data_IF_813767125256
#
_entry.id   IF_813767125256
#
_cell.length_a   1.000
_cell.length_b   1.000
_cell.length_c   1.000
_cell.angle_alpha   90.00
_cell.angle_beta   90.00
_cell.angle_gamma   90.00
#
_symmetry.space_group_name_H-M   'P 1'
#
loop_
_entity.id
_entity.type
_entity.pdbx_description
1 polymer ?
#
# COMPACT_ATOMS: atom_id res chain seq x y z
N UNK A 1 -43.30 -10.90 33.54
CA UNK A 1 -42.01 -10.78 33.04
C UNK A 1 -42.29 -10.01 31.37
N UNK A 2 -41.60 -8.52 31.76
CA UNK A 2 -41.99 -7.72 31.11
C UNK A 2 -41.25 -7.26 30.03
N UNK A 3 -41.95 -6.18 29.16
CA UNK A 3 -41.62 -5.94 27.47
C UNK A 3 -40.06 -5.70 27.52
N UNK A 4 -39.64 -5.03 28.41
CA UNK A 4 -37.84 -4.81 28.39
C UNK A 4 -37.07 -6.28 28.26
N UNK A 5 -37.28 -7.34 29.08
CA UNK A 5 -36.42 -8.50 28.26
C UNK A 5 -36.69 -8.79 26.74
N UNK A 6 -38.34 -8.92 26.51
CA UNK A 6 -38.42 -9.06 25.12
C UNK A 6 -37.40 -7.99 24.03
N UNK A 7 -38.21 -6.78 24.54
CA UNK A 7 -36.94 -6.06 23.47
C UNK A 7 -35.44 -6.16 23.98
N UNK A 8 -34.97 -6.49 24.78
CA UNK A 8 -32.99 -7.06 24.79
C UNK A 8 -33.03 -8.15 23.97
N UNK A 9 -33.84 -9.08 24.01
CA UNK A 9 -33.64 -10.25 22.95
C UNK A 9 -33.96 -10.19 21.71
N UNK A 10 -34.85 -9.11 21.30
CA UNK A 10 -35.06 -8.67 19.49
C UNK A 10 -33.65 -7.78 19.48
N UNK A 11 -33.28 -6.70 20.62
CA UNK A 11 -31.80 -6.03 19.88
C UNK A 11 -30.65 -7.00 20.22
N UNK A 12 -30.89 -8.14 20.82
CA UNK A 12 -29.40 -9.31 20.97
C UNK A 12 -29.96 -9.84 19.17
N UNK A 13 -31.19 -10.26 19.01
CA UNK A 13 -30.49 -10.69 17.72
C UNK A 13 -31.07 -9.90 16.33
N UNK A 14 -31.11 -8.92 16.50
CA UNK A 14 -30.92 -7.58 15.47
C UNK A 14 -29.35 -7.89 15.27
N UNK A 15 -28.55 -7.27 16.45
CA UNK A 15 -27.28 -7.54 16.45
C UNK A 15 -26.78 -8.91 16.08
N UNK A 16 -27.08 -10.01 16.00
CA UNK A 16 -26.53 -11.39 15.67
C UNK A 16 -26.81 -11.58 13.95
N UNK A 17 -27.76 -10.49 13.79
CA UNK A 17 -28.38 -10.69 12.33
C UNK A 17 -27.76 -9.24 11.32
N UNK A 18 -26.69 -8.29 12.38
CA UNK A 18 -26.47 -7.37 11.56
C UNK A 18 -25.01 -7.70 11.07
N UNK A 19 -25.24 -7.45 9.25
CA UNK A 19 -24.28 -7.96 8.22
C UNK A 19 -22.85 -8.02 8.88
N UNK A 20 -22.20 -8.57 8.67
CA UNK A 20 -20.76 -8.35 8.96
C UNK A 20 -19.78 -7.77 7.56
N UNK A 21 -20.35 -6.33 7.61
CA UNK A 21 -19.56 -5.93 6.68
C UNK A 21 -17.86 -5.72 6.99
N UNK A 22 -17.04 -6.26 7.71
CA UNK A 22 -15.76 -6.15 7.63
C UNK A 22 -15.19 -7.60 8.87
N UNK A 23 -14.55 -8.28 8.17
CA UNK A 23 -13.75 -9.01 8.84
C UNK A 23 -12.17 -8.86 9.34
N UNK A 24 -11.76 -9.31 10.34
CA UNK A 24 -10.11 -9.30 10.54
C UNK A 24 -9.81 -10.77 10.02
N UNK A 25 -8.76 -10.60 9.10
CA UNK A 25 -8.17 -11.78 8.58
C UNK A 25 -6.77 -11.96 8.32
N UNK A 26 -6.49 -13.29 8.46
CA UNK A 26 -4.64 -13.16 8.30
C UNK A 26 -4.37 -13.22 6.57
N UNK A 27 -3.47 -12.59 5.96
CA UNK A 27 -2.77 -12.93 4.40
C UNK A 27 -2.48 -14.32 4.41
N UNK A 28 -3.01 -15.15 3.98
CA UNK A 28 -2.29 -16.54 3.62
C UNK A 28 -1.49 -16.69 1.87
N UNK A 29 -1.93 -15.72 1.33
CA UNK A 29 -1.33 -15.97 -0.41
C UNK A 29 -1.62 -14.49 -1.07
N UNK A 30 -1.10 -14.24 -2.02
CA UNK A 30 -1.19 -12.85 -2.80
C UNK A 30 -1.11 -13.16 -4.14
N UNK A 31 -1.81 -12.65 -5.07
CA UNK A 31 -1.66 -12.98 -6.67
C UNK A 31 -1.37 -11.25 -6.69
N UNK A 32 -0.23 -11.18 -7.11
CA UNK A 32 0.21 -9.92 -7.36
C UNK A 32 0.03 -9.20 -8.56
N UNK A 33 -0.04 -10.47 -9.90
CA UNK A 33 -0.63 -10.10 -11.12
C UNK A 33 -1.92 -9.87 -11.43
N UNK A 34 -2.77 -10.71 -10.84
CA UNK A 34 -4.52 -10.58 -10.89
C UNK A 34 -4.82 -9.47 -9.95
N UNK A 35 -4.03 -8.54 -8.74
CA UNK A 35 -4.37 -7.79 -8.09
C UNK A 35 -5.44 -8.27 -7.15
N UNK A 36 -5.37 -10.13 -6.37
CA UNK A 36 -6.15 -10.54 -5.62
C UNK A 36 -4.94 -11.12 -4.88
N UNK A 37 -5.83 -11.40 -3.45
CA UNK A 37 -5.51 -12.52 -2.37
C UNK A 37 -6.19 -13.60 -1.60
N UNK A 38 -5.55 -14.28 -0.76
CA UNK A 38 -7.07 -15.00 -0.26
C UNK A 38 -6.18 -15.07 1.40
N UNK A 39 -7.38 -14.92 2.16
CA UNK A 39 -7.24 -14.62 4.01
C UNK A 39 -8.00 -15.55 4.70
N UNK A 40 -7.88 -15.77 5.42
CA UNK A 40 -8.09 -16.16 6.31
C UNK A 40 -8.86 -15.88 8.17
N UNK A 41 -10.15 -15.56 8.39
CA UNK A 41 -10.64 -15.10 9.43
C UNK A 41 -10.13 -15.49 10.53
N UNK A 42 -9.95 -14.39 10.92
CA UNK A 42 -9.43 -14.56 12.68
C UNK A 42 -10.26 -15.28 13.64
N UNK A 43 -11.85 -15.14 13.46
CA UNK A 43 -12.76 -15.09 14.35
C UNK A 43 -13.77 -16.32 13.79
N UNK A 44 -13.48 -16.68 12.48
CA UNK A 44 -14.45 -17.77 11.84
C UNK A 44 -13.93 -18.76 11.74
N UNK A 45 -12.30 -18.73 10.93
CA UNK A 45 -11.44 -19.97 10.20
C UNK A 45 -12.06 -19.52 8.99
N UNK A 46 -12.65 -19.27 8.71
CA UNK A 46 -13.42 -18.47 6.52
C UNK A 46 -12.64 -18.34 5.98
N UNK A 47 -11.98 -19.40 4.99
CA UNK A 47 -11.41 -18.93 3.79
C UNK A 47 -12.12 -18.11 2.98
N UNK A 48 -11.62 -16.88 2.69
CA UNK A 48 -11.53 -15.80 1.79
C UNK A 48 -11.16 -15.53 0.41
N UNK A 49 -11.40 -15.81 -0.51
CA UNK A 49 -10.68 -15.81 -2.18
C UNK A 49 -10.89 -14.72 -2.86
N UNK A 50 -9.96 -14.20 -3.28
CA UNK A 50 -10.00 -13.16 -4.82
C UNK A 50 -10.38 -12.14 -4.21
N UNK A 51 -10.38 -11.69 -3.08
CA UNK A 51 -10.28 -10.54 -2.33
C UNK A 51 -9.08 -9.54 -2.83
N UNK A 52 -10.41 -8.75 -3.43
CA UNK A 52 -9.50 -7.51 -4.14
C UNK A 52 -8.39 -6.60 -3.47
N UNK A 53 -6.98 -6.21 -3.87
CA UNK A 53 -6.24 -5.61 -2.91
C UNK A 53 -6.21 -4.19 -3.38
N UNK A 54 -7.19 -3.43 -4.50
CA UNK A 54 -7.23 -2.25 -4.76
C UNK A 54 -8.15 -1.94 -6.01
N UNK A 55 -8.08 -0.88 -6.83
CA UNK A 55 -9.32 -0.32 -7.30
C UNK A 55 -8.88 0.57 -8.75
N UNK A 56 -7.78 0.62 -8.94
CA UNK A 56 -6.64 0.72 -10.37
C UNK A 56 -5.78 1.70 -9.84
N UNK A 57 -6.06 2.89 -9.03
CA UNK A 57 -5.41 3.84 -8.43
C UNK A 57 -5.38 4.20 -7.22
N UNK A 58 -5.13 2.85 -6.47
CA UNK A 58 -4.14 2.59 -5.44
C UNK A 58 -4.22 0.99 -5.50
N UNK A 59 -2.98 0.37 -4.68
CA UNK A 59 -3.14 -1.13 -4.50
C UNK A 59 -2.03 -1.04 -3.62
N UNK A 60 -2.45 -2.06 -2.31
CA UNK A 60 -1.99 -2.68 -1.59
C UNK A 60 -1.33 -4.10 -1.91
N UNK A 61 -0.24 -4.45 -1.26
CA UNK A 61 0.44 -5.76 -1.14
C UNK A 61 0.51 -6.11 0.14
N UNK A 62 -0.28 -6.89 1.01
CA UNK A 62 0.40 -6.93 2.16
C UNK A 62 1.42 -8.47 1.90
N UNK A 63 1.81 -8.24 3.53
CA UNK A 63 2.84 -9.24 3.49
C UNK A 63 1.99 -10.53 3.76
N UNK A 64 2.63 -11.44 3.15
CA UNK A 64 2.24 -12.69 3.49
C UNK A 64 2.33 -12.98 5.84
N UNK A 65 1.51 -13.75 6.10
CA UNK A 65 1.06 -13.94 7.41
C UNK A 65 0.83 -12.66 8.23
N UNK A 66 0.68 -11.28 7.66
CA UNK A 66 0.16 -9.85 8.32
C UNK A 66 -0.94 -10.04 8.68
N UNK A 67 -2.05 -9.31 9.66
CA UNK A 67 -3.22 -9.49 10.13
C UNK A 67 -4.17 -8.00 8.60
N UNK A 68 -4.84 -8.66 8.09
CA UNK A 68 -5.66 -7.61 7.21
C UNK A 68 -6.75 -7.25 8.35
N UNK A 69 -7.86 -6.24 7.62
CA UNK A 69 -9.03 -5.83 7.76
C UNK A 69 -9.45 -6.00 6.13
N UNK A 70 -11.04 -7.05 5.91
CA UNK A 70 -11.29 -6.84 4.77
C UNK A 70 -12.64 -6.47 4.74
N UNK A 71 -13.31 -5.79 3.50
CA UNK A 71 -14.52 -5.60 3.66
C UNK A 71 -15.01 -6.56 2.94
N UNK A 72 -16.87 -6.69 2.94
CA UNK A 72 -17.35 -7.73 2.42
C UNK A 72 -18.52 -6.72 1.40
N UNK A 73 -18.25 -7.00 0.11
CA UNK A 73 -19.49 -6.19 -0.69
C UNK A 73 -21.12 -7.40 -0.68
N UNK A 74 -21.95 -6.21 0.01
CA UNK A 74 -23.04 -6.54 0.01
C UNK A 74 -23.47 -8.02 0.66
N UNK A 75 -22.27 -8.57 1.84
CA UNK A 75 -22.44 -9.21 2.60
C UNK A 75 -21.83 -10.88 2.43
N UNK A 76 -21.20 -10.80 1.21
CA UNK A 76 -20.79 -11.70 -0.06
C UNK A 76 -19.40 -12.15 0.35
N UNK A 77 -19.00 -13.33 1.55
CA UNK A 77 -17.64 -13.77 1.18
C UNK A 77 -16.83 -13.82 -0.05
N UNK A 78 -17.12 -14.05 -1.03
CA UNK A 78 -16.60 -14.38 -2.49
C UNK A 78 -16.63 -12.57 -2.81
N UNK A 79 -17.03 -11.59 -2.39
CA UNK A 79 -16.76 -10.64 -3.13
C UNK A 79 -15.90 -9.77 -1.68
N UNK A 80 -15.09 -9.95 -1.89
CA UNK A 80 -14.50 -8.99 -0.82
C UNK A 80 -13.66 -8.16 -1.36
N UNK A 81 -12.71 -7.15 -0.60
CA UNK A 81 -11.43 -6.65 -1.00
C UNK A 81 -10.89 -5.88 0.43
N UNK A 82 -9.79 -5.95 0.54
CA UNK A 82 -8.84 -5.61 1.16
C UNK A 82 -8.91 -3.67 1.33
N UNK A 83 -9.19 -3.63 2.87
CA UNK A 83 -9.54 -2.39 3.64
C UNK A 83 -7.99 -1.48 4.07
N UNK A 84 -7.18 -2.49 4.91
CA UNK A 84 -5.83 -2.34 5.25
C UNK A 84 -5.25 -2.98 5.76
N UNK A 85 -4.05 -3.53 6.12
CA UNK A 85 -3.20 -4.47 6.53
C UNK A 85 -2.23 -3.76 7.33
N UNK A 86 -1.18 -4.57 8.40
CA UNK A 86 -0.68 -4.16 9.11
C UNK A 86 0.81 -3.99 8.83
N UNK A 87 1.19 -4.87 7.73
CA UNK A 87 2.10 -4.50 7.05
C UNK A 87 2.30 -5.29 5.37
N UNK A 88 2.68 -4.02 5.06
CA UNK A 88 2.79 -3.99 2.57
C UNK A 88 4.19 -4.79 2.54
N UNK A 89 4.36 -5.62 1.72
CA UNK A 89 5.74 -5.42 0.79
C UNK A 89 5.70 -4.50 -0.79
N UNK A 90 4.33 -3.84 -1.05
CA UNK A 90 4.40 -2.60 -1.76
C UNK A 90 3.09 -1.91 -1.93
N UNK A 91 3.44 -0.99 -1.97
CA UNK A 91 2.02 0.17 -2.20
C UNK A 91 1.99 0.99 -3.21
N UNK A 92 0.85 0.99 -4.35
CA UNK A 92 1.12 1.92 -5.18
C UNK A 92 0.04 2.83 -5.11
N UNK A 93 0.57 3.91 -5.95
CA UNK A 93 -0.64 4.82 -6.00
C UNK A 93 -0.10 5.46 -7.58
N UNK A 94 -1.66 5.73 -8.18
CA UNK A 94 -1.38 6.22 -9.43
C UNK A 94 -2.76 7.42 -9.49
N UNK A 95 -1.45 8.61 -10.53
CA UNK A 95 -3.45 9.32 -10.65
C UNK A 95 -2.57 10.28 -11.80
N UNK A 96 -3.39 10.14 -12.81
CA UNK A 96 -3.13 10.09 -14.46
C UNK A 96 -2.14 9.15 -14.97
N UNK A 97 -0.51 10.59 -14.88
CA UNK A 97 0.62 9.92 -15.47
C UNK A 97 1.63 10.00 -14.62
N UNK A 98 0.81 10.33 -13.06
CA UNK A 98 1.45 9.60 -11.83
C UNK A 98 1.64 8.65 -11.12
N UNK A 99 3.04 8.26 -10.68
CA UNK A 99 2.78 7.20 -10.45
C UNK A 99 3.66 7.14 -8.87
N UNK A 100 3.28 6.85 -7.69
CA UNK A 100 4.24 6.68 -7.00
C UNK A 100 4.18 4.89 -6.33
N UNK A 101 5.51 4.57 -6.43
CA UNK A 101 5.51 3.07 -5.63
C UNK A 101 6.43 3.15 -4.32
N UNK A 102 5.98 2.31 -3.39
CA UNK A 102 6.82 2.31 -2.01
C UNK A 102 6.78 0.98 -1.81
N UNK A 103 8.33 0.48 -1.49
CA UNK A 103 8.76 -0.74 -1.28
C UNK A 103 9.94 -0.63 -0.14
N UNK A 104 10.01 -1.93 0.49
CA UNK A 104 11.17 -2.24 1.27
C UNK A 104 12.30 -1.62 0.57
N UNK A 105 12.73 -2.05 -0.55
CA UNK A 105 13.61 -1.55 -1.27
C UNK A 105 13.96 0.06 -1.37
N UNK A 106 13.05 0.57 -1.22
CA UNK A 106 12.95 1.93 -1.42
C UNK A 106 11.86 2.53 -2.12
N UNK A 107 11.98 3.64 -2.98
CA UNK A 107 10.74 4.38 -3.35
C UNK A 107 10.79 4.65 -4.96
N UNK A 108 10.11 4.91 -5.61
CA UNK A 108 9.52 5.23 -6.85
C UNK A 108 8.48 6.20 -7.04
N UNK A 109 9.19 7.81 -7.45
CA UNK A 109 7.94 8.33 -8.09
C UNK A 109 8.22 8.81 -9.43
N UNK A 110 7.38 8.80 -10.17
CA UNK A 110 7.30 8.89 -12.16
C UNK A 110 6.29 10.02 -12.27
N UNK A 111 6.39 10.77 -13.16
CA UNK A 111 5.37 11.45 -13.77
C UNK A 111 5.68 11.36 -15.02
N UNK A 112 4.83 10.88 -16.24
CA UNK A 112 5.11 10.92 -17.61
C UNK A 112 5.93 9.66 -17.67
N UNK A 113 7.49 10.20 -18.53
CA UNK A 113 8.54 9.72 -18.68
C UNK A 113 9.82 9.85 -18.02
N UNK A 114 9.14 10.69 -16.55
CA UNK A 114 11.01 11.11 -15.97
C UNK A 114 10.24 10.47 -14.73
N UNK A 115 11.62 9.62 -13.74
CA UNK A 115 11.29 9.51 -12.55
C UNK A 115 12.11 10.79 -11.58
N UNK A 116 12.14 10.71 -10.15
CA UNK A 116 12.50 11.69 -9.74
C UNK A 116 13.90 11.83 -9.31
N UNK A 117 14.74 10.19 -9.51
CA UNK A 117 16.11 9.54 -9.30
C UNK A 117 16.64 9.88 -10.01
N UNK A 118 16.39 9.79 -11.57
CA UNK A 118 16.88 10.46 -12.55
C UNK A 118 17.29 12.28 -12.77
N UNK A 119 15.94 12.83 -12.47
CA UNK A 119 16.06 13.88 -12.19
C UNK A 119 17.24 14.80 -11.30
N UNK A 120 17.22 13.98 -10.28
CA UNK A 120 17.96 14.62 -9.43
C UNK A 120 19.26 14.09 -9.46
N UNK A 121 20.00 12.98 -10.03
CA UNK A 121 21.19 12.47 -10.62
C UNK A 121 21.41 13.41 -11.94
N UNK A 122 20.61 13.79 -12.72
CA UNK A 122 21.05 15.04 -14.14
C UNK A 122 21.25 16.03 -13.25
N UNK A 123 20.70 16.81 -12.02
CA UNK A 123 20.82 18.09 -11.22
C UNK A 123 22.51 17.96 -10.88
N UNK A 124 22.46 16.89 -10.16
CA UNK A 124 23.75 16.97 -9.32
C UNK A 124 25.06 16.85 -10.37
N UNK A 125 24.84 16.07 -11.50
CA UNK A 125 25.65 16.14 -12.36
C UNK A 125 26.14 17.16 -13.04
N UNK A 126 25.05 18.26 -13.20
CA UNK A 126 24.66 19.34 -13.83
C UNK A 126 25.90 20.48 -13.17
N UNK A 127 25.42 20.47 -11.57
CA UNK A 127 25.97 20.98 -10.88
C UNK A 127 27.63 20.85 -10.79
N UNK A 128 27.65 19.57 -10.58
CA UNK A 128 29.17 19.36 -10.73
C UNK A 128 29.98 19.93 -12.34
N UNK A 129 29.43 20.17 -12.67
CA UNK A 129 30.39 21.11 -14.22
C UNK A 129 30.41 22.65 -13.65
N UNK A 130 29.86 23.07 -12.68
CA UNK A 130 30.38 24.27 -12.55
C UNK A 130 31.63 24.99 -12.50
N UNK A 131 32.36 25.43 -12.76
CA UNK A 131 33.47 26.07 -12.78
C UNK A 131 33.56 27.49 -11.79
N UNK A 132 33.96 27.90 -10.65
CA UNK A 132 34.16 29.24 -9.86
C UNK A 132 35.45 29.89 -10.18
N UNK A 133 35.33 31.04 -10.72
CA UNK A 133 36.30 32.09 -10.90
C UNK A 133 36.90 33.17 -9.73
N UNK A 134 35.79 33.11 -9.07
CA UNK A 134 36.03 33.63 -7.42
C UNK A 134 35.03 33.09 -6.59
N UNK A 135 35.77 33.03 -5.50
CA UNK A 135 35.06 32.11 -4.11
C UNK A 135 35.06 30.65 -4.35
N UNK A 136 34.24 30.17 -3.23
CA UNK A 136 34.17 28.19 -3.31
C UNK A 136 33.65 27.71 -4.58
N UNK A 137 34.56 27.05 -4.73
CA UNK A 137 33.94 26.04 -5.76
C UNK A 137 33.21 25.03 -5.16
N UNK A 138 31.90 24.35 -6.01
CA UNK A 138 31.17 22.82 -6.16
C UNK A 138 32.42 21.48 -5.51
N UNK A 139 31.99 21.38 -3.77
CA UNK A 139 32.37 20.11 -3.29
C UNK A 139 31.84 19.02 -3.90
N UNK A 140 32.34 18.58 -5.46
CA UNK A 140 32.17 17.69 -6.10
C UNK A 140 32.07 16.03 -5.46
N UNK A 141 33.61 15.67 -4.06
CA UNK A 141 32.96 14.64 -3.70
C UNK A 141 32.09 14.06 -2.54
N UNK A 142 31.42 15.84 -1.91
CA UNK A 142 30.19 15.54 -1.49
C UNK A 142 28.92 15.54 -2.13
N UNK A 143 29.12 16.07 -3.21
CA UNK A 143 27.88 15.65 -4.30
C UNK A 143 27.54 14.28 -4.14
N UNK A 144 29.00 13.99 -5.02
CA UNK A 144 28.82 12.37 -5.65
C UNK A 144 28.10 11.64 -4.18
N UNK A 145 28.56 11.79 -3.00
CA UNK A 145 27.98 10.96 -1.98
C UNK A 145 26.44 11.45 -1.49
N UNK A 146 26.03 12.24 -1.60
CA UNK A 146 24.45 12.70 -1.85
C UNK A 146 24.24 11.98 -2.96
N UNK A 147 24.57 11.75 -4.39
CA UNK A 147 24.11 11.28 -5.03
C UNK A 147 23.69 9.56 -4.89
N UNK A 148 25.22 9.42 -4.30
CA UNK A 148 24.97 7.74 -3.81
C UNK A 148 23.64 7.71 -2.53
N UNK A 149 23.97 8.78 -1.88
CA UNK A 149 22.83 8.45 -0.28
C UNK A 149 21.43 8.81 -1.17
N UNK A 150 21.34 9.39 -2.12
CA UNK A 150 19.64 9.17 -2.59
C UNK A 150 19.52 8.28 -3.83
N UNK A 151 19.87 7.52 -4.09
CA UNK A 151 19.59 6.11 -4.75
C UNK A 151 19.74 5.35 -4.12
N UNK A 152 20.56 5.53 -2.85
CA UNK A 152 19.35 4.41 -1.90
C UNK A 152 18.52 4.20 -1.70
N UNK A 153 17.68 5.71 -1.47
CA UNK A 153 16.14 5.62 -1.27
C UNK A 153 15.25 5.90 -2.36
N UNK A 154 15.57 6.50 -3.53
CA UNK A 154 14.97 6.94 -4.34
C UNK A 154 15.67 5.12 -5.70
N UNK A 155 14.52 4.65 -6.24
CA UNK A 155 14.41 3.85 -7.34
C UNK A 155 14.10 3.96 -8.45
N UNK A 156 14.56 2.98 -9.55
CA UNK A 156 14.10 3.58 -10.89
C UNK A 156 13.14 2.60 -11.09
N UNK A 157 11.96 3.29 -11.89
CA UNK A 157 10.85 2.16 -12.43
C UNK A 157 11.30 1.36 -13.08
#
# INVERSE_FOLDING_TARGET
MGLGAFTELINQRIKELTPIQTAYATCVSVDWENKTMVAKGQTDDLEYYDIDLGRGAEYKKPKVNTLCLIGLIENNPANAFLLDAAELEELNFKTGTTELTVKESGVIIKSGNEDLKTVFNDMIDELNKIVVIYGNTINVVAMETIKQRLNTILKSS
#
